data_IF_479005561206
#
_entry.id   IF_479005561206
#
_cell.length_a   1.000
_cell.length_b   1.000
_cell.length_c   1.000
_cell.angle_alpha   90.00
_cell.angle_beta   90.00
_cell.angle_gamma   90.00
#
_symmetry.space_group_name_H-M   'P 1'
#
loop_
_entity.id
_entity.type
_entity.pdbx_description
1 polymer ?
#
# COMPACT_ATOMS: atom_id res chain seq x y z
N UNK A 1 -8.68 -7.44 18.26
CA UNK A 1 -8.07 -7.52 17.09
C UNK A 1 -9.28 -5.95 16.78
N UNK A 2 -8.98 -4.66 16.33
CA UNK A 2 -9.57 -3.34 15.98
C UNK A 2 -9.84 -3.92 14.80
N UNK A 3 -11.33 -4.19 14.29
CA UNK A 3 -12.23 -4.48 12.93
C UNK A 3 -11.96 -2.94 12.10
N UNK A 4 -11.32 -2.99 11.06
CA UNK A 4 -11.33 -1.65 10.03
C UNK A 4 -12.86 -1.27 10.00
N UNK A 5 -12.84 -0.32 10.21
CA UNK A 5 -14.35 0.40 9.95
C UNK A 5 -14.89 -0.08 8.10
N UNK A 6 -15.98 -0.29 8.36
CA UNK A 6 -16.12 -0.78 6.59
C UNK A 6 -16.77 0.81 5.39
N UNK A 7 -16.66 1.77 6.47
CA UNK A 7 -17.04 2.97 5.72
C UNK A 7 -15.61 3.65 5.81
N UNK A 8 -14.71 3.44 6.31
CA UNK A 8 -13.33 3.34 6.06
C UNK A 8 -12.43 2.96 4.99
N UNK A 9 -12.80 1.47 5.25
CA UNK A 9 -12.14 0.70 4.32
C UNK A 9 -12.84 1.04 2.71
N UNK A 10 -14.52 1.88 2.64
CA UNK A 10 -14.99 1.45 1.58
C UNK A 10 -13.93 2.99 0.64
N UNK A 11 -13.90 4.25 1.62
CA UNK A 11 -13.13 5.43 1.18
C UNK A 11 -12.11 5.38 0.98
N UNK A 12 -10.99 4.25 1.79
CA UNK A 12 -9.89 3.66 0.91
C UNK A 12 -9.60 3.35 -0.19
N UNK A 13 -10.45 2.11 -0.48
CA UNK A 13 -11.06 1.44 -1.90
C UNK A 13 -11.28 2.46 -3.01
N UNK A 14 -12.42 3.44 -2.59
CA UNK A 14 -12.33 4.17 -3.74
C UNK A 14 -11.98 5.52 -4.17
N UNK A 15 -11.02 6.12 -2.87
CA UNK A 15 -10.65 7.47 -3.17
C UNK A 15 -9.43 7.22 -3.15
N UNK A 16 -8.37 6.08 -2.53
CA UNK A 16 -6.79 6.28 -2.22
C UNK A 16 -6.31 4.93 -2.50
N UNK A 17 -6.72 4.37 -3.38
CA UNK A 17 -6.68 2.81 -4.20
C UNK A 17 -5.16 3.15 -4.94
N UNK A 18 -4.06 2.70 -4.86
CA UNK A 18 -3.01 2.49 -5.19
C UNK A 18 -2.61 4.07 -5.66
N UNK A 19 -2.62 5.09 -4.89
CA UNK A 19 -2.23 6.02 -4.72
C UNK A 19 -1.50 6.60 -3.26
N UNK A 20 -0.44 7.70 -3.25
CA UNK A 20 -0.32 8.24 -2.14
C UNK A 20 -1.09 9.01 -1.25
N UNK A 21 -1.25 9.34 -0.08
CA UNK A 21 -2.34 10.09 0.64
C UNK A 21 -1.73 10.55 1.76
N UNK A 22 -2.08 11.60 2.63
CA UNK A 22 -1.67 11.47 3.68
C UNK A 22 -3.17 11.77 4.42
N UNK A 23 -3.03 11.28 6.27
CA UNK A 23 -4.36 10.97 7.08
C UNK A 23 -4.88 12.03 6.90
N UNK A 24 -4.77 13.58 7.06
CA UNK A 24 -5.30 14.23 6.84
C UNK A 24 -6.38 14.19 6.05
N UNK A 25 -5.58 13.94 4.16
CA UNK A 25 -7.46 13.79 3.07
C UNK A 25 -7.82 12.69 3.20
N UNK A 26 -7.47 11.44 3.97
CA UNK A 26 -8.58 10.53 4.53
C UNK A 26 -9.71 10.65 5.33
N UNK A 27 -9.36 12.04 6.43
CA UNK A 27 -10.56 12.63 7.78
C UNK A 27 -11.08 13.34 7.00
N UNK A 28 -10.90 14.01 6.20
CA UNK A 28 -11.76 15.02 4.91
C UNK A 28 -13.21 14.42 4.68
N UNK A 29 -13.23 12.86 4.73
CA UNK A 29 -14.27 11.95 4.24
C UNK A 29 -15.18 11.24 5.50
N UNK A 30 -14.34 11.24 6.77
CA UNK A 30 -15.02 10.60 8.11
C UNK A 30 -16.21 10.99 8.44
N UNK A 31 -17.36 10.33 8.32
CA UNK A 31 -18.93 11.02 8.97
C UNK A 31 -18.26 11.73 10.56
N UNK A 32 -18.87 12.48 10.59
CA UNK A 32 -19.06 13.67 12.39
C UNK A 32 -19.00 12.47 13.26
N UNK A 33 -19.98 11.58 12.93
CA UNK A 33 -20.09 10.39 14.18
C UNK A 33 -19.13 9.13 14.40
N UNK A 34 -18.15 8.97 13.33
CA UNK A 34 -16.91 8.40 12.58
C UNK A 34 -15.41 9.09 13.02
N UNK A 35 -15.23 9.72 13.42
CA UNK A 35 -14.23 10.52 13.25
C UNK A 35 -13.36 9.74 14.12
N UNK A 36 -13.46 9.66 15.58
CA UNK A 36 -12.69 8.59 16.67
C UNK A 36 -12.54 7.52 16.38
N UNK A 37 -13.10 6.43 15.40
CA UNK A 37 -13.06 5.16 15.46
C UNK A 37 -12.02 5.38 13.92
N UNK A 38 -12.17 6.58 13.23
CA UNK A 38 -11.39 6.37 11.98
C UNK A 38 -9.83 6.39 12.19
N UNK A 39 -9.89 7.53 13.43
CA UNK A 39 -8.50 8.06 13.63
C UNK A 39 -7.64 6.76 14.31
N UNK A 40 -8.19 6.09 15.42
CA UNK A 40 -8.14 5.14 15.81
C UNK A 40 -7.80 3.72 15.05
N UNK A 41 -8.88 3.56 14.23
CA UNK A 41 -8.29 2.28 13.17
C UNK A 41 -6.66 2.78 12.22
N UNK A 42 -7.11 4.12 11.73
CA UNK A 42 -5.71 4.57 10.90
C UNK A 42 -4.43 4.34 11.42
N UNK A 43 -4.45 5.21 13.26
CA UNK A 43 -3.37 4.93 13.55
C UNK A 43 -3.03 2.87 14.08
N UNK A 44 -4.28 2.47 14.02
CA UNK A 44 -3.86 0.92 14.00
C UNK A 44 -3.43 0.42 12.70
N UNK A 45 -3.56 0.67 11.40
CA UNK A 45 -3.24 0.17 10.44
C UNK A 45 -1.63 0.62 9.43
N UNK A 46 -1.20 2.13 10.34
CA UNK A 46 0.06 2.21 10.44
C UNK A 46 0.91 1.26 11.31
N UNK A 47 0.41 0.94 12.51
CA UNK A 47 1.46 0.20 13.76
C UNK A 47 1.06 -0.93 12.44
N UNK A 48 -0.01 -1.75 12.52
CA UNK A 48 0.11 -2.87 11.63
C UNK A 48 0.93 -2.99 10.39
N UNK A 49 1.79 -1.89 9.79
CA UNK A 49 2.06 -1.56 8.45
C UNK A 49 1.37 -2.37 6.95
N UNK A 50 -0.45 -2.27 7.12
CA UNK A 50 -1.12 -1.85 6.64
C UNK A 50 -1.27 -0.35 6.04
N UNK A 51 -0.81 0.12 6.52
CA UNK A 51 -0.16 1.99 5.86
C UNK A 51 1.14 1.70 5.98
N UNK A 52 1.49 2.32 5.13
CA UNK A 52 3.07 2.19 4.98
C UNK A 52 4.04 3.45 4.41
N UNK A 53 4.00 4.23 5.34
CA UNK A 53 4.96 5.72 5.38
C UNK A 53 5.49 5.67 4.15
N UNK A 54 6.07 6.62 3.47
CA UNK A 54 6.69 6.62 2.39
C UNK A 54 7.77 7.86 2.17
N UNK A 55 7.19 9.19 2.79
CA UNK A 55 7.68 10.18 2.98
C UNK A 55 6.96 10.73 4.26
N UNK A 56 7.72 11.78 4.81
CA UNK A 56 7.89 12.78 5.67
C UNK A 56 7.24 14.24 4.82
N UNK A 57 6.21 15.12 5.07
CA UNK A 57 6.46 16.27 4.70
C UNK A 57 6.03 17.20 5.27
N UNK A 58 5.94 18.64 4.98
CA UNK A 58 5.95 19.88 6.21
C UNK A 58 4.18 20.09 6.57
N UNK A 59 3.06 18.99 5.29
CA UNK A 59 1.52 19.20 5.71
C UNK A 59 1.62 17.42 6.04
N UNK A 60 2.42 16.54 6.57
CA UNK A 60 1.97 15.44 7.36
C UNK A 60 2.84 14.31 6.55
N UNK A 61 2.38 12.98 7.14
CA UNK A 61 2.97 11.92 6.20
C UNK A 61 2.64 11.86 4.82
N UNK A 62 3.05 11.06 4.11
CA UNK A 62 2.78 10.47 3.18
C UNK A 62 2.59 9.06 3.07
N UNK A 63 1.51 8.52 3.08
CA UNK A 63 1.05 6.58 2.97
C UNK A 63 0.68 6.10 2.06
N UNK A 64 0.69 4.64 2.15
CA UNK A 64 -0.06 4.17 1.02
C UNK A 64 -0.54 2.84 1.50
N UNK A 65 -2.03 2.63 0.72
CA UNK A 65 -2.35 1.00 1.60
C UNK A 65 -2.02 0.35 -0.18
N UNK A 66 -1.47 -0.54 0.40
CA UNK A 66 -1.40 -1.57 -0.89
C UNK A 66 -2.20 -2.83 -0.56
N UNK A 67 -2.69 -3.30 -1.86
CA UNK A 67 -3.70 -4.24 -1.48
C UNK A 67 -3.36 -5.43 -0.34
N UNK A 68 -4.14 -5.99 0.65
CA UNK A 68 -3.80 -6.92 1.65
C UNK A 68 -3.31 -8.32 1.31
N UNK A 69 -4.09 -8.13 -0.33
CA UNK A 69 -3.49 -9.90 -0.79
C UNK A 69 -1.83 -9.73 -1.00
N UNK A 70 -1.39 -8.59 -1.76
CA UNK A 70 -0.01 -7.72 -2.48
C UNK A 70 0.98 -7.84 -1.12
N UNK A 71 0.49 -7.45 0.42
CA UNK A 71 1.31 -7.53 0.86
C UNK A 71 1.55 -8.87 1.52
N UNK A 72 0.39 -9.44 1.72
CA UNK A 72 0.57 -11.16 2.09
C UNK A 72 1.60 -11.96 1.31
N UNK A 73 1.40 -11.68 -0.35
CA UNK A 73 1.92 -12.58 -1.31
C UNK A 73 3.87 -11.72 -1.03
N UNK A 74 3.84 -10.74 -0.68
CA UNK A 74 5.57 -10.15 -0.44
C UNK A 74 5.68 -10.64 0.53
N UNK A 75 5.46 -10.66 1.43
CA UNK A 75 5.54 -11.49 2.85
C UNK A 75 6.17 -12.47 3.16
N UNK A 76 5.45 -13.90 2.66
CA UNK A 76 5.24 -15.23 2.67
C UNK A 76 5.71 -15.62 1.59
N UNK A 77 6.06 -15.30 0.28
CA UNK A 77 6.73 -15.48 -0.86
C UNK A 77 7.62 -15.36 -1.32
N UNK A 78 8.38 -13.98 -0.71
CA UNK A 78 9.32 -13.33 -1.63
C UNK A 78 10.30 -12.08 -0.93
N UNK A 79 9.80 -12.82 0.99
CA UNK A 79 10.83 -12.43 1.70
C UNK A 79 12.07 -12.98 1.39
N UNK A 80 13.13 -12.62 1.95
CA UNK A 80 15.00 -13.09 2.08
C UNK A 80 15.21 -13.83 0.54
N UNK A 81 14.46 -13.22 -0.21
CA UNK A 81 15.11 -14.30 -1.64
C UNK A 81 15.25 -13.04 -2.79
N UNK A 82 16.01 -13.23 -3.86
CA UNK A 82 15.89 -12.14 -4.57
C UNK A 82 14.73 -12.89 -6.20
N UNK A 83 14.22 -11.39 -6.17
CA UNK A 83 12.82 -12.14 -7.21
C UNK A 83 12.77 -10.94 -8.52
N UNK A 84 11.85 -11.08 -9.19
CA UNK A 84 11.72 -9.89 -10.38
C UNK A 84 10.03 -9.57 -9.78
N UNK A 85 10.10 -8.06 -10.30
CA UNK A 85 8.72 -7.65 -9.60
C UNK A 85 7.93 -8.47 -10.47
N UNK A 86 7.66 -8.67 -11.76
CA UNK A 86 6.70 -9.37 -12.98
C UNK A 86 6.40 -10.81 -11.91
N UNK A 87 7.20 -11.24 -11.09
CA UNK A 87 7.01 -12.58 -10.69
C UNK A 87 6.37 -12.31 -9.58
N UNK A 88 5.92 -11.59 -8.90
CA UNK A 88 4.81 -10.81 -7.73
C UNK A 88 3.64 -10.90 -8.87
N UNK A 89 3.59 -10.46 -10.10
CA UNK A 89 2.19 -10.24 -10.68
C UNK A 89 1.87 -11.85 -11.04
N UNK A 90 3.08 -12.87 -11.65
CA UNK A 90 1.84 -14.14 -11.43
C UNK A 90 1.27 -14.88 -10.17
N UNK A 91 1.30 -13.85 -9.30
CA UNK A 91 0.36 -14.87 -7.66
C UNK A 91 -0.89 -13.76 -7.93
N UNK A 92 -1.21 -12.87 -8.96
CA UNK A 92 -2.75 -12.03 -8.81
C UNK A 92 -3.72 -12.84 -9.38
N UNK A 93 -4.85 -13.00 -8.99
CA UNK A 93 -5.84 -13.36 -9.84
C UNK A 93 -6.13 -11.87 -11.20
N UNK A 94 -6.30 -12.81 -11.59
CA UNK A 94 -6.66 -11.82 -13.13
C UNK A 94 -7.34 -10.40 -13.15
N UNK A 95 -8.36 -10.65 -12.28
CA UNK A 95 -8.91 -9.03 -11.74
C UNK A 95 -7.81 -7.98 -11.07
N UNK A 96 -6.63 -9.07 -10.54
CA UNK A 96 -5.99 -7.84 -9.28
C UNK A 96 -4.78 -7.67 -10.03
N UNK A 97 -4.60 -8.06 -11.32
CA UNK A 97 -3.34 -7.97 -11.98
C UNK A 97 -2.93 -6.60 -12.22
N UNK A 98 -3.70 -5.58 -12.31
CA UNK A 98 -3.68 -4.20 -12.97
C UNK A 98 -3.76 -3.46 -11.25
N UNK A 99 -4.04 -3.52 -10.70
CA UNK A 99 -4.30 -2.74 -9.46
C UNK A 99 -2.52 -3.79 -8.71
N UNK A 100 -2.41 -4.55 -8.56
CA UNK A 100 -0.98 -5.25 -7.76
C UNK A 100 0.12 -4.38 -8.96
N UNK A 101 -0.33 -4.15 -10.22
CA UNK A 101 0.83 -3.75 -11.01
C UNK A 101 1.16 -2.09 -10.34
N UNK A 102 0.13 -1.71 -10.56
CA UNK A 102 -0.43 -0.04 -10.41
C UNK A 102 1.04 -0.01 -8.57
N UNK A 103 0.19 -0.54 -7.76
CA UNK A 103 0.24 -0.71 -6.30
C UNK A 103 2.13 -0.81 -5.90
N UNK A 104 2.86 -2.00 -7.15
CA UNK A 104 4.14 -1.84 -6.91
C UNK A 104 5.09 -1.20 -7.30
N UNK A 105 4.13 -0.62 -9.25
CA UNK A 105 5.16 0.55 -9.23
C UNK A 105 5.26 1.94 -8.14
N UNK A 106 4.21 2.22 -7.81
CA UNK A 106 3.99 3.54 -6.61
C UNK A 106 5.20 2.71 -5.54
N UNK A 107 5.20 1.64 -5.13
CA UNK A 107 5.86 1.12 -3.69
C UNK A 107 7.39 1.21 -4.66
N UNK A 108 7.63 0.83 -5.73
CA UNK A 108 8.81 0.78 -6.69
C UNK A 108 9.69 2.84 -6.82
N UNK A 109 8.76 3.57 -7.10
CA UNK A 109 8.91 4.74 -7.63
C UNK A 109 9.13 5.90 -5.85
N UNK A 110 8.42 5.09 -4.31
CA UNK A 110 8.97 5.80 -3.18
C UNK A 110 9.68 5.15 -3.01
N UNK A 111 10.68 4.02 -3.26
CA UNK A 111 11.57 3.58 -2.49
C UNK A 111 11.06 2.45 -1.41
N UNK A 112 9.89 2.36 -1.01
CA UNK A 112 9.44 1.20 -0.10
C UNK A 112 9.34 0.39 -0.73
N UNK A 113 9.40 -0.74 -1.98
CA UNK A 113 9.95 -2.09 -2.10
C UNK A 113 11.61 -1.92 -1.26
N UNK A 114 12.02 -1.42 -2.09
CA UNK A 114 13.54 -1.24 -1.39
C UNK A 114 13.92 -1.56 0.36
N UNK A 115 12.81 -0.67 0.86
CA UNK A 115 12.53 -0.37 2.40
C UNK A 115 11.95 -1.58 2.91
N UNK A 116 11.43 -2.40 2.39
CA UNK A 116 10.38 -3.21 2.64
C UNK A 116 10.69 -5.10 2.16
N UNK A 117 11.72 -4.93 1.14
CA UNK A 117 12.30 -6.00 0.82
C UNK A 117 13.51 -5.70 0.40
N UNK A 118 14.34 -4.57 1.09
CA UNK A 118 15.86 -4.81 0.57
C UNK A 118 16.26 -4.73 -1.01
N UNK A 119 17.60 -4.88 -1.58
CA UNK A 119 18.17 -4.59 -2.77
C UNK A 119 17.64 -6.24 -3.17
N UNK A 120 16.76 -6.87 -2.50
CA UNK A 120 16.50 -8.28 -2.79
C UNK A 120 15.01 -8.11 -4.46
N UNK A 121 15.24 -7.06 -5.01
CA UNK A 121 14.34 -7.53 -6.38
C UNK A 121 14.81 -6.64 -7.75
N UNK A 122 15.00 -6.91 -8.98
CA UNK A 122 14.80 -6.35 -9.56
C UNK A 122 13.79 -5.47 -10.30
N UNK A 123 13.87 -4.38 -10.65
CA UNK A 123 12.63 -3.47 -11.18
C UNK A 123 12.80 -3.71 -12.86
N UNK A 124 13.59 -4.53 -13.49
CA UNK A 124 13.42 -4.73 -15.07
C UNK A 124 11.77 -5.21 -15.35
N UNK A 125 11.24 -4.44 -15.11
CA UNK A 125 9.80 -4.44 -16.08
C UNK A 125 10.33 -5.04 -17.41
N UNK A 126 10.07 -6.13 -18.60
CA UNK A 126 10.28 -5.86 -19.80
C UNK A 126 9.58 -5.42 -20.53
N UNK A 127 10.46 -4.71 -21.10
CA UNK A 127 9.78 -3.49 -22.39
C UNK A 127 10.52 -2.15 -22.24
N UNK A 128 10.66 -1.59 -20.99
CA UNK A 128 11.47 0.02 -20.81
C UNK A 128 12.26 0.55 -21.34
N UNK A 129 12.75 0.35 -23.04
CA UNK A 129 13.49 1.10 -23.64
C UNK A 129 14.24 2.21 -22.97
N UNK A 130 15.35 2.72 -22.71
CA UNK A 130 15.87 3.61 -22.14
C UNK A 130 15.56 5.49 -22.82
#
# INVERSE_FOLDING_TARGET
MNTIPASLQTTLEQHFRARTFTLFSVMTFAPAAEIDEWKTALEDMTRTGALIGVASRTLGDLFVAPPPALLAVLKNSFSGRLFRIAHVLYCAEPEEIEVWRSSLNIMHETGLLTRVLGDMYIASIPGGAA
#
